data_IF_465648816525
#
_entry.id   IF_465648816525
#
_cell.length_a   1.000
_cell.length_b   1.000
_cell.length_c   1.000
_cell.angle_alpha   90.00
_cell.angle_beta   90.00
_cell.angle_gamma   90.00
#
_symmetry.space_group_name_H-M   'P 1'
#
loop_
_entity.id
_entity.type
_entity.pdbx_description
1 polymer ?
#
# COMPACT_ATOMS: atom_id res chain seq x y z
N UNK A 1 20.15 2.91 -23.04
CA UNK A 1 18.88 3.09 -22.18
C UNK A 1 19.62 2.89 -20.98
N UNK A 2 19.68 3.88 -19.84
CA UNK A 2 19.71 3.44 -18.80
C UNK A 2 18.41 2.85 -17.94
N UNK A 3 18.77 1.34 -17.79
CA UNK A 3 17.46 0.74 -17.17
C UNK A 3 17.33 1.06 -15.50
N UNK A 4 16.62 2.07 -15.24
CA UNK A 4 15.79 2.93 -14.33
C UNK A 4 15.92 1.73 -13.09
N UNK A 5 16.80 1.86 -12.46
CA UNK A 5 16.83 0.71 -11.41
C UNK A 5 14.96 0.77 -10.73
N UNK A 6 15.06 -0.39 -10.06
CA UNK A 6 13.92 -1.01 -9.45
C UNK A 6 14.03 -0.42 -8.08
N UNK A 7 13.01 0.77 -7.19
CA UNK A 7 13.52 0.77 -6.02
C UNK A 7 12.59 -0.34 -4.94
N UNK A 8 11.74 -1.63 -5.41
CA UNK A 8 11.53 -2.66 -4.88
C UNK A 8 11.70 -3.69 -5.89
N UNK A 9 12.09 -4.67 -5.62
CA UNK A 9 12.57 -6.03 -6.48
C UNK A 9 12.07 -7.29 -5.41
N UNK A 10 11.24 -7.82 -6.45
CA UNK A 10 10.77 -9.94 -5.57
C UNK A 10 11.31 -10.52 -6.76
N UNK A 11 11.96 -11.16 -6.80
CA UNK A 11 12.10 -12.60 -7.73
C UNK A 11 11.93 -13.85 -7.01
N UNK A 12 10.96 -14.70 -7.54
CA UNK A 12 10.45 -15.67 -7.28
C UNK A 12 9.92 -16.32 -5.70
N UNK A 13 9.46 -15.37 -4.87
CA UNK A 13 9.04 -15.49 -3.84
C UNK A 13 8.27 -16.73 -3.49
N UNK A 14 8.59 -17.53 -2.36
CA UNK A 14 7.65 -18.34 -2.20
C UNK A 14 7.49 -19.03 -1.05
N UNK A 15 6.53 -18.44 -0.07
CA UNK A 15 6.12 -19.42 0.98
C UNK A 15 5.71 -19.99 1.58
N UNK A 16 6.00 -20.77 2.82
CA UNK A 16 5.11 -21.93 3.46
C UNK A 16 5.31 -21.47 4.76
N UNK A 17 4.01 -21.72 5.55
CA UNK A 17 3.73 -21.90 7.03
C UNK A 17 3.14 -23.12 7.10
N UNK A 18 3.88 -23.71 7.89
CA UNK A 18 3.37 -25.64 8.36
C UNK A 18 3.40 -26.40 6.82
N UNK A 19 2.81 -27.02 6.73
CA UNK A 19 2.44 -27.18 4.91
C UNK A 19 1.47 -26.22 4.41
N UNK A 20 1.10 -25.28 4.39
CA UNK A 20 0.18 -24.21 3.89
C UNK A 20 1.18 -23.47 2.97
N UNK A 21 1.12 -23.84 2.03
CA UNK A 21 1.43 -22.52 0.65
C UNK A 21 1.07 -21.36 0.78
N UNK A 22 1.61 -20.02 1.14
CA UNK A 22 0.59 -18.90 1.01
C UNK A 22 1.20 -17.88 -0.18
N UNK A 23 2.45 -17.95 -0.28
CA UNK A 23 3.17 -17.26 -1.49
C UNK A 23 3.47 -18.18 -2.47
N UNK A 24 3.75 -18.26 -3.70
CA UNK A 24 3.83 -18.93 -4.75
C UNK A 24 4.76 -18.38 -6.06
N UNK A 25 6.05 -18.18 -5.97
CA UNK A 25 6.90 -17.63 -7.50
C UNK A 25 6.16 -16.42 -7.37
N UNK A 26 6.18 -15.66 -6.66
CA UNK A 26 5.83 -14.51 -6.83
C UNK A 26 6.68 -13.11 -7.03
N UNK A 27 7.05 -12.67 -8.54
CA UNK A 27 8.23 -12.02 -8.80
C UNK A 27 7.30 -10.20 -9.34
N UNK A 28 7.53 -9.64 -8.82
CA UNK A 28 7.05 -8.35 -8.89
C UNK A 28 8.29 -7.36 -8.56
N UNK A 29 8.05 -5.58 -9.03
CA UNK A 29 8.94 -4.62 -8.99
C UNK A 29 7.84 -3.47 -9.02
N UNK A 30 8.66 -2.52 -8.00
CA UNK A 30 8.20 -1.20 -8.04
C UNK A 30 9.40 0.07 -8.09
N UNK A 31 8.99 0.61 -9.42
CA UNK A 31 10.09 1.94 -9.71
C UNK A 31 10.16 2.85 -9.28
N UNK A 32 10.80 3.65 -8.93
CA UNK A 32 11.09 5.04 -8.33
C UNK A 32 9.76 5.83 -8.74
N UNK A 33 9.11 6.42 -7.70
CA UNK A 33 7.98 7.45 -7.79
C UNK A 33 7.09 6.65 -8.47
N UNK A 34 6.88 5.65 -8.60
CA UNK A 34 5.68 4.81 -8.88
C UNK A 34 4.76 4.13 -7.84
N UNK A 35 3.55 4.43 -7.57
CA UNK A 35 2.46 3.72 -7.23
C UNK A 35 1.89 2.54 -7.64
N UNK A 36 1.32 1.60 -6.88
CA UNK A 36 1.46 0.11 -7.14
C UNK A 36 0.23 -0.18 -6.60
N UNK A 37 -1.08 -0.97 -7.14
CA UNK A 37 -1.76 -1.81 -6.67
C UNK A 37 -1.73 -2.96 -6.31
N UNK A 38 -1.78 -3.63 -5.11
CA UNK A 38 -2.48 -5.28 -4.89
C UNK A 38 -3.91 -5.59 -4.56
N UNK A 39 -4.30 -6.14 -5.69
CA UNK A 39 -5.80 -6.52 -5.62
C UNK A 39 -6.17 -7.73 -5.78
N UNK A 40 -6.90 -8.37 -5.06
CA UNK A 40 -7.09 -9.74 -5.33
C UNK A 40 -8.25 -9.97 -4.56
N UNK A 41 -9.01 -11.61 -4.15
CA UNK A 41 -9.83 -11.77 -3.66
C UNK A 41 -9.60 -12.27 -1.94
N UNK A 42 -10.71 -12.22 -0.98
CA UNK A 42 -9.63 -12.48 0.26
C UNK A 42 -9.32 -14.24 0.43
N UNK A 43 -7.90 -14.18 1.18
CA UNK A 43 -7.18 -15.40 0.92
C UNK A 43 -5.72 -15.36 -0.56
N UNK A 44 -6.25 -14.33 -1.47
CA UNK A 44 -5.38 -14.32 -2.18
C UNK A 44 -3.77 -14.03 -1.78
N UNK A 45 -3.55 -13.99 -0.36
CA UNK A 45 -2.02 -13.63 -0.06
C UNK A 45 -1.50 -12.43 0.01
N UNK A 46 -2.63 -11.02 -0.43
CA UNK A 46 -1.98 -10.19 -0.39
C UNK A 46 -1.11 -9.37 1.04
N UNK A 47 -1.66 -9.59 2.20
CA UNK A 47 -1.09 -8.92 3.36
C UNK A 47 0.14 -9.90 3.61
N UNK A 48 -0.04 -10.96 3.52
CA UNK A 48 1.28 -11.87 3.45
C UNK A 48 2.39 -11.24 2.51
N UNK A 49 2.11 -10.69 1.54
CA UNK A 49 3.07 -10.74 0.44
C UNK A 49 3.43 -9.21 1.14
N UNK A 50 2.80 -8.30 1.50
CA UNK A 50 3.01 -7.16 2.41
C UNK A 50 3.90 -7.25 3.69
N UNK A 51 3.39 -8.45 4.30
CA UNK A 51 4.95 -8.51 5.96
C UNK A 51 5.96 -9.33 5.12
N UNK A 52 5.82 -9.80 3.73
CA UNK A 52 7.27 -10.28 3.22
C UNK A 52 8.04 -9.11 3.04
N UNK A 53 7.66 -8.24 1.81
CA UNK A 53 8.15 -6.66 1.80
C UNK A 53 8.71 -6.04 2.81
N UNK A 54 7.89 -5.58 4.16
CA UNK A 54 8.16 -4.92 5.20
C UNK A 54 9.02 -6.04 6.25
N UNK A 55 9.65 -7.27 5.83
CA UNK A 55 10.44 -8.14 6.82
C UNK A 55 9.70 -8.53 8.18
N UNK A 56 8.58 -8.48 8.12
CA UNK A 56 7.30 -9.51 9.28
C UNK A 56 7.92 -10.82 9.05
N UNK A 57 8.09 -11.44 7.80
CA UNK A 57 8.14 -13.23 7.78
C UNK A 57 9.71 -13.13 6.46
N UNK A 58 10.11 -13.71 7.37
CA UNK A 58 11.52 -13.58 6.72
C UNK A 58 11.88 -15.32 6.23
N UNK A 59 10.74 -16.23 6.53
CA UNK A 59 11.09 -17.56 6.00
C UNK A 59 11.09 -18.02 4.69
N UNK A 60 11.03 -16.82 3.42
CA UNK A 60 10.27 -17.38 1.87
C UNK A 60 11.78 -17.37 1.36
N UNK A 61 11.45 -18.38 0.37
CA UNK A 61 12.56 -18.91 -0.93
C UNK A 61 12.86 -17.56 -1.75
N UNK A 62 13.83 -17.52 -2.63
CA UNK A 62 13.87 -15.84 -3.71
C UNK A 62 14.17 -14.94 -3.00
N UNK A 63 14.16 -13.70 -3.21
CA UNK A 63 14.66 -12.92 -3.35
C UNK A 63 13.76 -11.30 -2.87
N UNK A 64 14.10 -10.62 -1.89
CA UNK A 64 13.13 -9.18 -1.32
C UNK A 64 14.42 -7.83 -1.34
N UNK A 65 14.41 -7.46 -2.20
CA UNK A 65 15.27 -6.04 -2.58
C UNK A 65 14.40 -4.80 -2.30
N UNK A 66 15.10 -4.11 -1.29
CA UNK A 66 14.59 -2.73 -1.29
C UNK A 66 16.06 -1.82 -1.90
N UNK A 67 15.93 -0.99 -2.34
CA UNK A 67 16.81 0.27 -3.46
C UNK A 67 18.51 -0.72 -3.44
N UNK A 68 17.85 -2.18 -3.88
CA UNK A 68 19.25 -3.16 -4.17
C UNK A 68 19.91 -3.78 -2.81
N UNK A 69 19.17 -3.67 -1.40
CA UNK A 69 19.49 -3.91 -0.60
C UNK A 69 18.20 -5.37 0.00
N UNK A 70 19.14 -6.24 0.05
CA UNK A 70 18.02 -7.49 0.80
C UNK A 70 17.65 -7.51 2.00
N UNK A 71 16.26 -7.59 2.18
CA UNK A 71 15.46 -7.30 3.28
C UNK A 71 15.48 -8.29 3.88
N UNK A 72 15.67 -9.70 4.18
CA UNK A 72 15.87 -10.43 5.38
C UNK A 72 17.12 -10.66 6.08
N UNK A 73 18.41 -10.16 6.06
CA UNK A 73 19.48 -10.05 6.51
C UNK A 73 19.23 -8.40 7.59
N UNK A 74 18.15 -7.72 7.21
CA UNK A 74 18.29 -6.08 7.72
C UNK A 74 18.01 -6.94 9.47
N UNK A 75 18.31 -5.96 10.16
CA UNK A 75 17.56 -5.14 11.15
C UNK A 75 16.86 -4.18 11.19
N UNK A 76 15.42 -4.31 12.33
CA UNK A 76 14.36 -3.75 12.10
C UNK A 76 14.48 -2.42 11.72
N UNK A 77 15.21 -1.42 12.48
CA UNK A 77 15.91 0.06 12.66
C UNK A 77 16.56 0.12 11.43
N UNK A 78 17.63 -0.75 10.19
CA UNK A 78 17.60 -0.43 8.57
C UNK A 78 16.48 -0.67 8.07
N UNK A 79 16.10 -1.23 8.18
CA UNK A 79 14.72 -1.62 7.32
C UNK A 79 13.17 -0.58 7.65
N UNK A 80 13.36 -0.44 8.70
CA UNK A 80 12.35 1.12 8.64
C UNK A 80 12.97 2.72 8.12
N UNK A 81 14.31 2.60 7.38
CA UNK A 81 14.64 3.59 6.75
C UNK A 81 14.00 3.31 5.41
N UNK A 82 13.78 2.12 5.11
CA UNK A 82 13.44 1.45 3.46
C UNK A 82 12.00 1.19 3.51
N UNK A 83 11.53 0.58 4.11
CA UNK A 83 9.91 0.63 3.63
C UNK A 83 9.23 1.13 5.22
N UNK A 84 8.04 1.49 5.55
CA UNK A 84 7.32 1.77 6.52
C UNK A 84 5.50 0.90 5.88
N UNK A 85 5.33 1.17 7.23
CA UNK A 85 3.70 0.17 6.58
C UNK A 85 2.47 0.63 7.77
N UNK A 86 1.71 0.93 6.87
CA UNK A 86 0.65 1.50 7.45
C UNK A 86 -0.99 0.50 7.63
N UNK A 87 -1.16 -0.36 8.79
CA UNK A 87 -1.36 -1.29 8.60
C UNK A 87 -3.09 -0.85 8.45
N UNK A 88 -4.04 -1.89 8.42
CA UNK A 88 -4.96 -2.07 7.92
C UNK A 88 -6.04 -1.56 9.38
N UNK A 89 -5.63 -2.42 10.49
CA UNK A 89 -6.17 -2.17 11.87
C UNK A 89 -4.46 -1.71 13.05
N UNK A 90 -4.86 -0.89 13.91
CA UNK A 90 -4.06 -0.93 15.08
C UNK A 90 -4.54 -2.00 16.18
N UNK A 91 -3.61 -2.72 17.10
CA UNK A 91 -4.25 -3.14 17.55
C UNK A 91 -4.31 -2.60 18.96
N UNK A 92 -3.95 -1.39 19.39
CA UNK A 92 -3.58 -0.55 20.76
C UNK A 92 -3.17 0.59 20.22
N UNK A 93 -3.66 1.71 20.27
CA UNK A 93 -3.80 3.28 20.46
C UNK A 93 -3.32 3.65 21.25
N UNK A 94 -1.93 4.03 21.62
CA UNK A 94 -1.48 4.90 22.62
C UNK A 94 -2.32 6.49 22.60
N UNK A 95 -2.31 7.28 23.96
CA UNK A 95 -2.84 7.94 24.49
C UNK A 95 -2.07 9.28 23.65
N UNK A 96 -1.14 9.31 22.43
CA UNK A 96 -0.58 10.40 21.93
C UNK A 96 -1.48 11.63 21.23
N UNK A 97 -1.50 12.48 21.27
CA UNK A 97 -1.61 13.70 20.73
C UNK A 97 -1.06 13.38 19.16
N UNK A 98 -1.62 13.92 17.99
CA UNK A 98 -1.43 13.54 16.53
C UNK A 98 0.07 14.32 16.21
N UNK A 99 0.65 15.45 17.22
CA UNK A 99 1.97 15.68 16.95
C UNK A 99 2.78 14.90 17.48
N UNK A 100 3.00 14.71 19.03
CA UNK A 100 3.80 13.73 19.77
C UNK A 100 3.89 12.16 18.45
N UNK A 101 2.63 11.40 18.17
CA UNK A 101 2.87 10.64 17.68
C UNK A 101 3.74 10.54 16.17
N UNK A 102 3.62 11.60 15.28
CA UNK A 102 4.54 12.30 14.76
C UNK A 102 5.99 12.42 14.56
N UNK A 103 6.07 13.17 16.34
CA UNK A 103 7.46 13.35 15.86
C UNK A 103 8.64 11.91 16.76
N UNK A 104 7.45 11.44 17.37
CA UNK A 104 7.73 9.59 17.42
C UNK A 104 8.25 8.73 15.93
N UNK A 105 7.40 9.04 15.47
CA UNK A 105 7.59 8.23 14.20
C UNK A 105 8.80 9.07 13.49
N UNK A 106 8.98 9.90 13.24
CA UNK A 106 10.51 10.40 12.96
C UNK A 106 10.79 12.00 12.77
N UNK A 107 11.81 12.74 12.82
CA UNK A 107 11.98 13.92 12.99
C UNK A 107 12.37 14.68 11.99
N UNK A 108 12.75 13.96 10.64
CA UNK A 108 13.46 14.58 9.85
C UNK A 108 11.92 15.40 9.15
N UNK A 109 11.22 14.85 8.74
CA UNK A 109 9.91 15.03 8.01
C UNK A 109 8.41 15.34 8.88
N UNK A 110 8.90 15.76 10.04
CA UNK A 110 7.21 15.90 11.31
C UNK A 110 6.83 17.33 10.05
N UNK A 111 7.26 18.12 9.96
CA UNK A 111 6.32 19.23 9.29
C UNK A 111 5.48 19.30 8.76
N UNK A 112 6.53 18.10 7.44
CA UNK A 112 5.99 18.07 5.56
C UNK A 112 4.63 16.86 6.27
N UNK A 113 4.67 16.10 7.01
CA UNK A 113 3.68 15.14 7.95
C UNK A 113 2.50 15.59 8.33
N UNK A 114 2.88 17.10 9.36
CA UNK A 114 2.04 17.85 9.46
C UNK A 114 1.32 18.43 9.14
N UNK A 115 1.78 19.19 7.84
CA UNK A 115 0.52 19.61 6.52
C UNK A 115 -0.11 18.26 5.93
N UNK A 116 -0.45 17.47 6.40
CA UNK A 116 -0.91 16.55 5.85
C UNK A 116 -2.64 16.31 6.88
N UNK A 117 -2.31 16.79 8.41
CA UNK A 117 -3.18 16.31 9.24
C UNK A 117 -3.28 17.31 9.99
N UNK A 118 -2.71 18.68 10.02
CA UNK A 118 -2.52 19.64 10.82
C UNK A 118 -3.53 20.01 11.77
N UNK A 119 -5.02 20.31 11.13
CA UNK A 119 -6.03 20.40 12.03
C UNK A 119 -6.41 19.14 13.42
N UNK A 120 -6.00 18.32 13.15
CA UNK A 120 -5.89 17.30 14.07
C UNK A 120 -4.52 17.28 14.94
N UNK A 121 -3.88 18.52 15.29
CA UNK A 121 -2.18 18.07 15.40
C UNK A 121 -2.47 18.07 17.27
N UNK A 122 -3.59 18.49 17.41
CA UNK A 122 -3.88 18.67 18.94
C UNK A 122 -4.54 17.52 19.77
N UNK A 123 -5.02 16.61 18.90
CA UNK A 123 -6.29 16.01 19.38
C UNK A 123 -5.29 14.82 19.43
N UNK A 124 -6.11 13.80 20.61
CA UNK A 124 -5.29 12.47 21.12
C UNK A 124 -5.62 11.42 19.62
N UNK A 125 -5.18 10.13 19.74
CA UNK A 125 -5.30 9.23 18.76
C UNK A 125 -6.94 8.57 18.74
N UNK A 126 -6.91 7.92 20.56
CA UNK A 126 -8.14 7.50 20.67
C UNK A 126 -9.37 8.60 20.19
N UNK A 127 -9.57 9.55 20.00
CA UNK A 127 -10.41 10.75 19.16
C UNK A 127 -10.20 10.44 18.09
N UNK A 128 -9.84 10.24 17.15
CA UNK A 128 -10.12 10.27 16.21
C UNK A 128 -10.71 9.46 15.73
N UNK A 129 -11.88 9.41 14.41
CA UNK A 129 -12.53 8.81 13.81
C UNK A 129 -11.59 8.08 13.04
N UNK A 130 -12.33 6.69 11.80
CA UNK A 130 -10.94 5.89 11.68
C UNK A 130 -10.70 6.08 10.13
N UNK A 131 -11.37 7.37 9.56
CA UNK A 131 -10.86 7.85 8.27
C UNK A 131 -9.72 8.68 8.97
N UNK A 132 -9.51 9.99 10.11
CA UNK A 132 -9.10 10.93 10.85
C UNK A 132 -7.82 10.04 11.27
N UNK A 133 -8.23 9.11 11.84
CA UNK A 133 -6.64 7.92 12.10
C UNK A 133 -6.21 7.33 10.96
N UNK A 134 -6.69 7.15 10.35
CA UNK A 134 -5.75 6.07 8.95
C UNK A 134 -5.27 7.62 8.33
N UNK A 135 -5.44 8.38 8.05
CA UNK A 135 -4.89 9.95 8.08
C UNK A 135 -3.36 10.11 8.71
N UNK A 136 -3.46 10.18 9.84
CA UNK A 136 -2.15 10.55 10.83
C UNK A 136 -1.53 9.13 10.42
N UNK A 137 -2.13 7.93 10.46
CA UNK A 137 -0.73 6.98 10.13
C UNK A 137 -0.11 6.83 9.23
N UNK A 138 -0.59 7.73 7.99
CA UNK A 138 -0.07 7.55 6.88
C UNK A 138 0.81 8.97 7.25
N UNK A 139 0.54 10.10 7.61
CA UNK A 139 1.41 11.08 7.66
C UNK A 139 2.42 10.52 8.92
N UNK A 140 2.73 9.87 9.52
CA UNK A 140 3.02 8.94 10.63
C UNK A 140 4.59 8.35 9.72
N UNK A 141 3.64 7.55 8.62
CA UNK A 141 4.49 6.85 7.74
C UNK A 141 5.34 7.65 7.08
N UNK A 142 5.05 9.00 6.68
CA UNK A 142 5.55 9.60 5.90
C UNK A 142 6.42 10.17 6.82
N UNK A 143 6.41 10.76 7.60
CA UNK A 143 7.55 11.22 8.63
C UNK A 143 8.65 10.12 9.12
N UNK A 144 8.50 8.87 9.15
CA UNK A 144 9.61 7.62 9.54
C UNK A 144 10.56 7.99 7.99
N UNK A 145 10.02 8.65 6.76
CA UNK A 145 11.49 8.62 6.04
C UNK A 145 11.58 7.73 5.30
N UNK A 146 10.97 6.71 5.51
CA UNK A 146 10.97 5.29 4.25
C UNK A 146 10.65 5.99 2.77
N UNK A 147 11.63 4.77 1.80
CA UNK A 147 11.67 5.28 0.79
C UNK A 147 10.51 4.25 -0.12
N UNK A 148 9.68 3.04 0.68
CA UNK A 148 8.58 2.74 -0.05
C UNK A 148 7.47 3.10 1.29
N UNK A 149 6.49 3.44 1.13
CA UNK A 149 5.24 3.28 1.84
C UNK A 149 4.00 2.38 1.36
N UNK A 150 4.11 1.19 2.63
CA UNK A 150 3.04 0.36 2.34
C UNK A 150 1.87 0.24 2.69
N UNK A 151 0.37 0.14 2.16
CA UNK A 151 -0.86 0.14 2.68
C UNK A 151 -1.35 -0.70 2.78
N UNK A 152 -1.89 -1.04 3.52
CA UNK A 152 -2.83 -2.36 3.81
C UNK A 152 -4.56 -2.05 3.69
N UNK A 153 -4.86 -2.15 3.17
CA UNK A 153 -6.40 -1.83 3.04
C UNK A 153 -7.12 -0.14 4.02
N UNK A 154 -5.89 0.83 3.32
CA UNK A 154 -6.38 1.95 4.25
C UNK A 154 -7.89 2.81 4.06
N UNK A 155 -8.90 2.49 3.45
CA UNK A 155 -10.09 2.63 3.40
C UNK A 155 -11.28 1.55 4.20
N UNK A 156 -10.62 0.60 4.38
CA UNK A 156 -11.73 -0.16 5.28
C UNK A 156 -12.07 0.45 6.51
N UNK A 157 -13.31 -0.02 6.65
CA UNK A 157 -14.03 0.90 7.71
C UNK A 157 -14.27 2.13 7.90
N UNK A 158 -14.02 3.03 6.46
CA UNK A 158 -13.87 3.75 6.36
C UNK A 158 -15.03 4.89 6.03
N UNK A 159 -16.07 6.17 6.37
CA UNK A 159 -17.21 6.17 5.61
C UNK A 159 -16.19 6.92 3.68
N UNK A 160 -17.63 7.18 3.72
CA UNK A 160 -16.89 8.07 2.23
C UNK A 160 -16.65 9.20 1.86
N UNK A 161 -16.36 10.22 2.79
CA UNK A 161 -15.69 11.35 2.76
C UNK A 161 -14.86 11.05 3.36
N UNK A 162 -14.36 10.16 4.70
CA UNK A 162 -12.84 10.03 5.01
C UNK A 162 -12.55 9.30 3.71
N UNK A 163 -12.91 8.78 3.00
CA UNK A 163 -11.95 7.93 2.31
C UNK A 163 -11.58 9.12 0.71
N UNK A 164 -12.58 9.72 0.46
CA UNK A 164 -12.11 10.44 -0.20
C UNK A 164 -10.76 11.81 0.78
N UNK A 165 -10.32 11.81 1.47
CA UNK A 165 -9.79 11.96 2.32
C UNK A 165 -8.71 11.72 2.31
N UNK A 166 -8.27 10.63 2.17
CA UNK A 166 -7.23 9.35 2.44
C UNK A 166 -7.11 9.56 0.82
N UNK A 167 -7.78 9.68 0.08
CA UNK A 167 -7.12 9.46 -1.71
C UNK A 167 -6.63 10.79 -1.85
N UNK A 168 -6.76 12.03 -1.12
CA UNK A 168 -6.15 13.17 -1.71
C UNK A 168 -4.80 13.57 -0.67
N UNK A 169 -4.75 12.67 0.71
CA UNK A 169 -3.30 12.31 1.44
C UNK A 169 -2.53 11.26 0.90
N UNK A 170 -2.58 10.34 0.04
CA UNK A 170 -2.02 9.48 -0.84
C UNK A 170 -2.02 10.44 -2.12
N UNK A 171 -3.02 11.23 -2.82
CA UNK A 171 -2.10 11.74 -4.16
C UNK A 171 -1.06 13.04 -3.46
N UNK A 172 -0.95 13.56 -2.18
CA UNK A 172 -0.39 14.89 -2.03
C UNK A 172 1.16 14.00 -1.69
N UNK A 173 1.17 12.79 -1.57
CA UNK A 173 2.43 11.97 -0.65
C UNK A 173 3.05 11.65 -2.28
N UNK A 174 2.12 11.54 -3.31
CA UNK A 174 2.85 11.23 -4.33
C UNK A 174 3.31 12.62 -5.31
N UNK A 175 2.38 13.03 -5.42
CA UNK A 175 3.21 14.95 -6.35
C UNK A 175 3.57 15.57 -5.69
N UNK A 176 3.38 15.97 -4.16
CA UNK A 176 4.42 17.13 -3.37
C UNK A 176 5.79 16.38 -2.86
N UNK A 177 5.61 14.87 -2.75
CA UNK A 177 6.80 14.26 -1.56
C UNK A 177 7.39 13.61 -2.77
N UNK A 178 6.54 12.90 -3.55
CA UNK A 178 7.52 11.92 -4.86
C UNK A 178 7.49 10.68 -4.12
N UNK A 179 6.56 10.51 -3.43
CA UNK A 179 6.73 8.90 -2.72
C UNK A 179 5.95 7.96 -3.65
N UNK A 180 7.06 6.93 -3.21
CA UNK A 180 6.39 5.57 -4.02
C UNK A 180 5.69 4.22 -3.12
N UNK A 181 4.78 3.92 -3.78
CA UNK A 181 4.11 3.04 -2.38
C UNK A 181 2.95 1.97 -3.11
N UNK A 182 3.01 0.79 -2.11
CA UNK A 182 2.45 -0.31 -2.48
C UNK A 182 0.67 0.11 -2.07
N UNK A 183 -0.28 -0.02 -2.47
CA UNK A 183 -1.73 0.06 -1.67
C UNK A 183 -2.13 -1.17 -1.98
N UNK A 184 -2.12 -2.17 -0.91
CA UNK A 184 -3.03 -3.48 -0.80
C UNK A 184 -4.68 -2.74 -1.25
N UNK A 185 -5.23 -3.03 -1.43
CA UNK A 185 -6.95 -2.91 -1.20
C UNK A 185 -7.60 -3.96 -1.99
N UNK A 186 -9.41 -4.12 -1.85
CA UNK A 186 -10.26 -4.78 -2.46
C UNK A 186 -10.94 -3.68 -3.23
N UNK A 187 -10.74 -2.10 -2.95
CA UNK A 187 -11.55 -1.03 -3.72
C UNK A 187 -10.83 -1.12 -5.04
N UNK A 188 -11.16 -1.41 -6.29
CA UNK A 188 -10.56 -1.18 -7.33
C UNK A 188 -11.18 0.47 -7.76
N UNK A 189 -11.89 1.47 -7.35
CA UNK A 189 -12.16 2.30 -7.82
C UNK A 189 -10.67 3.29 -7.10
N UNK A 190 -10.73 3.09 -6.05
CA UNK A 190 -9.51 3.48 -5.20
C UNK A 190 -7.80 3.41 -5.52
N UNK A 191 -7.84 2.04 -6.53
CA UNK A 191 -6.99 1.80 -7.56
C UNK A 191 -6.63 2.59 -8.54
N UNK A 192 -7.61 2.46 -9.30
CA UNK A 192 -7.60 3.14 -10.10
C UNK A 192 -7.65 4.73 -10.17
N UNK A 193 -7.95 5.16 -9.18
CA UNK A 193 -7.62 7.19 -8.91
C UNK A 193 -6.20 7.33 -8.46
N UNK A 194 -5.37 5.80 -7.68
CA UNK A 194 -4.34 6.41 -6.66
C UNK A 194 -2.83 5.85 -7.10
N UNK A 195 -3.36 4.92 -7.95
CA UNK A 195 -1.83 4.10 -8.83
C UNK A 195 -1.75 4.12 -9.98
N UNK A 196 -0.60 3.71 -10.64
CA UNK A 196 0.17 4.14 -12.04
C UNK A 196 -0.55 1.98 -12.60
N UNK A 197 0.04 1.54 -11.89
CA UNK A 197 0.12 -0.08 -12.05
C UNK A 197 -0.98 -0.23 -10.97
N UNK A 198 -1.30 -1.99 -11.73
CA UNK A 198 -2.21 -2.72 -10.58
C UNK A 198 -1.66 -3.84 -11.00
N UNK A 199 -1.13 -4.95 -9.64
CA UNK A 199 -0.94 -6.30 -9.88
C UNK A 199 -2.32 -7.27 -9.21
N UNK A 200 -2.64 -8.38 -9.86
CA UNK A 200 -4.00 -9.24 -9.77
C UNK A 200 -3.02 -10.35 -8.40
N UNK A 201 -3.75 -10.01 -7.59
CA UNK A 201 -3.32 -12.05 -6.89
C UNK A 201 -4.25 -12.84 -6.78
N UNK A 202 -3.95 -13.91 -7.05
CA UNK A 202 -5.17 -15.08 -6.62
C UNK A 202 -4.48 -16.41 -6.25
N UNK A 203 -4.75 -16.99 -5.01
CA UNK A 203 -3.86 -18.50 -4.44
C UNK A 203 -2.56 -18.39 -3.69
N UNK A 204 -1.74 -17.05 -3.69
CA UNK A 204 -0.58 -16.76 -3.38
C UNK A 204 0.47 -16.71 -4.50
N UNK A 205 -0.41 -16.72 -5.51
CA UNK A 205 0.29 -15.85 -7.19
C UNK A 205 0.20 -14.83 -7.74
N UNK A 206 0.77 -14.21 -8.28
CA UNK A 206 0.66 -13.13 -9.07
C UNK A 206 0.07 -13.37 -10.47
N UNK A 207 -1.17 -13.17 -11.05
CA UNK A 207 -1.89 -13.76 -11.93
C UNK A 207 -1.94 -13.10 -13.19
N UNK A 208 -1.57 -11.40 -12.79
CA UNK A 208 -1.94 -10.28 -13.91
C UNK A 208 -0.92 -9.08 -13.62
N UNK A 209 -0.11 -8.37 -14.29
CA UNK A 209 0.00 -6.84 -13.67
C UNK A 209 0.31 -5.77 -14.86
N UNK A 210 -0.19 -4.92 -14.93
CA UNK A 210 -0.48 -4.25 -16.26
C UNK A 210 -0.62 -2.12 -15.56
N UNK A 211 -0.49 -1.76 -16.19
CA UNK A 211 -1.20 -0.32 -16.29
C UNK A 211 -2.56 -0.36 -15.52
N UNK A 212 -2.65 0.34 -14.42
CA UNK A 212 -4.32 0.47 -13.73
C UNK A 212 -5.23 1.18 -14.51
N UNK A 213 -5.08 1.68 -15.85
CA UNK A 213 -5.67 2.17 -17.46
C UNK A 213 -5.51 1.15 -18.33
N UNK A 214 -4.93 0.76 -17.74
CA UNK A 214 -4.99 -0.64 -19.67
C UNK A 214 -6.76 -1.56 -19.10
N UNK A 215 -6.79 -1.16 -20.61
CA UNK A 215 -8.38 -2.10 -21.03
C UNK A 215 -8.49 -3.46 -20.81
N UNK A 216 -7.23 -4.21 -20.45
CA UNK A 216 -7.16 -5.66 -20.43
C UNK A 216 -7.54 -5.94 -18.73
N UNK A 217 -7.77 -4.96 -18.18
CA UNK A 217 -8.04 -4.47 -16.57
C UNK A 217 -9.35 -5.79 -16.00
N UNK A 218 -10.07 -4.75 -16.65
CA UNK A 218 -12.04 -5.17 -16.15
C UNK A 218 -12.04 -7.13 -16.75
N UNK A 219 -11.22 -7.08 -17.80
CA UNK A 219 -11.30 -8.69 -17.86
C UNK A 219 -10.25 -9.57 -17.18
N UNK A 220 -9.18 -9.02 -16.57
CA UNK A 220 -8.30 -9.71 -15.64
C UNK A 220 -8.88 -9.64 -14.27
N UNK A 221 -9.91 -8.99 -14.17
CA UNK A 221 -10.18 -8.71 -12.74
C UNK A 221 -11.45 -9.92 -12.40
N UNK A 222 -12.47 -10.13 -13.69
CA UNK A 222 -13.45 -11.15 -14.21
C UNK A 222 -12.63 -12.57 -13.82
N UNK A 223 -11.66 -12.68 -14.54
CA UNK A 223 -11.02 -14.13 -14.62
C UNK A 223 -10.01 -14.16 -13.07
N UNK A 224 -9.83 -13.23 -12.32
CA UNK A 224 -8.86 -13.38 -11.36
C UNK A 224 -10.00 -13.64 -10.11
N UNK A 225 -11.33 -12.54 -10.08
CA UNK A 225 -12.36 -13.31 -8.92
C UNK A 225 -13.60 -14.25 -9.28
N UNK A 226 -13.71 -14.55 -10.74
CA UNK A 226 -14.38 -15.76 -11.30
C UNK A 226 -15.81 -15.55 -11.39
N UNK A 227 -16.35 -14.01 -11.37
CA UNK A 227 -17.26 -12.87 -11.67
C UNK A 227 -17.24 -12.40 -12.83
N UNK A 228 -17.99 -11.73 -13.30
CA UNK A 228 -17.99 -10.50 -14.43
C UNK A 228 -17.99 -9.14 -14.09
N UNK A 229 -17.10 -8.61 -14.27
CA UNK A 229 -16.83 -7.08 -14.21
C UNK A 229 -17.20 -5.92 -15.59
N UNK A 230 -17.94 -5.12 -15.60
CA UNK A 230 -18.29 -4.02 -16.17
C UNK A 230 -17.32 -2.82 -15.63
N UNK A 231 -17.22 -1.66 -16.72
CA UNK A 231 -16.63 -0.55 -16.37
C UNK A 231 -17.99 0.44 -17.13
N UNK A 232 -18.42 1.25 -15.64
CA UNK A 232 -19.28 2.10 -15.96
C UNK A 232 -18.50 3.52 -16.03
N UNK A 233 -18.56 4.20 -17.18
CA UNK A 233 -18.24 5.61 -17.72
C UNK A 233 -19.45 6.67 -17.41
N UNK A 234 -18.78 8.22 -16.70
CA UNK A 234 -19.36 8.89 -16.23
C UNK A 234 -19.24 10.39 -16.53
N UNK A 235 -19.39 11.11 -16.86
CA UNK A 235 -18.93 12.72 -17.17
C UNK A 235 -18.20 13.33 -16.17
N UNK A 236 -19.26 13.03 -15.09
CA UNK A 236 -18.38 14.15 -13.92
C UNK A 236 -17.38 13.23 -13.02
N UNK A 237 -17.28 11.84 -13.80
CA UNK A 237 -16.03 11.07 -12.91
C UNK A 237 -14.39 11.12 -13.57
N UNK A 238 -13.39 11.19 -12.90
CA UNK A 238 -12.16 11.69 -13.12
C UNK A 238 -11.87 10.31 -13.52
N UNK A 239 -12.51 9.15 -13.24
CA UNK A 239 -11.91 7.72 -13.17
C UNK A 239 -13.37 6.72 -13.62
N UNK A 240 -13.21 5.79 -14.39
CA UNK A 240 -14.29 4.82 -14.47
C UNK A 240 -14.45 4.31 -13.17
N UNK A 241 -15.66 3.58 -13.05
CA UNK A 241 -16.17 2.93 -11.59
C UNK A 241 -16.08 1.30 -12.55
N UNK A 242 -15.22 -0.01 -11.91
CA UNK A 242 -15.41 -1.26 -12.09
C UNK A 242 -16.55 -1.60 -11.25
N UNK A 243 -17.22 -2.47 -11.59
CA UNK A 243 -18.28 -3.02 -10.21
C UNK A 243 -18.44 -4.77 -11.50
N UNK A 244 -18.55 -5.32 -10.06
CA UNK A 244 -19.23 -7.03 -10.48
C UNK A 244 -20.47 -6.85 -10.93
N UNK A 245 -20.92 -7.80 -11.62
CA UNK A 245 -22.32 -8.03 -11.83
C UNK A 245 -22.87 -9.33 -11.81
#
# INVERSE_FOLDING_TARGET
>A
MIQEKALLELCDVTLFVGAAKLLEQVSLELKHGECLSIVGPNGAGKTTLLRVIVGLLRGYSGSVKIDGTEVRGLSHERLSHLVSLVPQRLEFLPSFSVREFLELSGLEKTEQSLSLVRHLEERCLPQLSAGELQRVLIAGAVAQGAKVLVLDEPTANVDPIGRRDIEEVLRNCREDIGLSYILVTHDISLALRCTDRTALMKAGRLVWSGATRDPALVQQLSVCYGCNFIELKHADLSAPIIVPT
#
